data_IF_580203827463
#
_entry.id   IF_580203827463
#
_cell.length_a   1.000
_cell.length_b   1.000
_cell.length_c   1.000
_cell.angle_alpha   90.00
_cell.angle_beta   90.00
_cell.angle_gamma   90.00
#
_symmetry.space_group_name_H-M   'P 1'
#
loop_
_entity.id
_entity.type
_entity.pdbx_description
1 polymer ?
#
# COMPACT_ATOMS: atom_id res chain seq x y z
N UNK A 1 0.28 33.55 -22.09
CA UNK A 1 1.05 32.83 -21.36
C UNK A 1 -0.06 31.72 -20.59
N UNK A 2 -0.77 31.42 -20.89
CA UNK A 2 -1.92 30.35 -19.92
C UNK A 2 -2.61 28.78 -20.98
N UNK A 3 -2.02 28.71 -22.25
CA UNK A 3 -1.93 27.68 -22.74
C UNK A 3 -0.55 26.69 -22.64
N UNK A 4 0.48 27.03 -22.25
CA UNK A 4 1.54 26.24 -21.66
C UNK A 4 1.54 25.02 -20.78
N UNK A 5 0.59 25.83 -19.97
CA UNK A 5 0.29 24.97 -18.33
C UNK A 5 -0.35 23.74 -18.76
N UNK A 6 -1.49 24.00 -19.22
CA UNK A 6 -2.30 23.30 -19.96
C UNK A 6 -1.69 22.16 -20.39
N UNK A 7 -1.18 21.96 -21.56
CA UNK A 7 -0.22 20.83 -22.35
C UNK A 7 0.78 20.01 -21.43
N UNK A 8 1.10 20.44 -20.39
CA UNK A 8 1.90 19.12 -19.51
C UNK A 8 0.86 18.05 -18.47
N UNK A 9 -0.39 18.76 -18.45
CA UNK A 9 -1.34 17.89 -18.26
C UNK A 9 -1.58 16.39 -19.31
N UNK A 10 -1.84 16.83 -20.50
CA UNK A 10 -2.03 16.17 -21.88
C UNK A 10 -0.97 14.94 -21.99
N UNK A 11 -0.55 14.44 -21.16
CA UNK A 11 0.75 13.65 -20.73
C UNK A 11 0.83 12.99 -20.26
N UNK A 12 0.21 13.57 -18.79
CA UNK A 12 -0.28 12.42 -17.49
C UNK A 12 -0.92 11.56 -17.23
N UNK A 13 -0.21 9.84 -17.96
CA UNK A 13 -1.44 8.77 -17.59
C UNK A 13 -1.72 9.24 -16.05
N UNK A 14 -2.82 9.31 -16.55
CA UNK A 14 -3.88 9.42 -14.64
C UNK A 14 -4.22 7.82 -14.48
N UNK A 15 -3.98 7.08 -13.73
CA UNK A 15 -4.45 5.64 -12.95
C UNK A 15 -5.27 5.81 -12.43
N UNK A 16 -6.51 5.23 -12.47
CA UNK A 16 -7.35 5.23 -11.49
C UNK A 16 -7.12 4.07 -10.41
N UNK A 17 -6.55 4.89 -9.24
CA UNK A 17 -6.04 3.66 -7.90
C UNK A 17 -7.09 3.73 -7.39
N UNK A 18 -7.44 2.41 -6.45
CA UNK A 18 -7.87 2.37 -5.34
C UNK A 18 -7.21 2.19 -4.02
N UNK A 19 -8.00 2.43 -2.63
CA UNK A 19 -7.84 2.32 -1.54
C UNK A 19 -8.05 1.72 -0.40
N UNK A 20 -7.03 0.90 0.22
CA UNK A 20 -7.59 0.45 1.71
C UNK A 20 -6.66 0.96 2.62
N UNK A 21 -7.19 0.79 3.84
CA UNK A 21 -6.90 0.89 5.28
C UNK A 21 -7.32 0.39 6.29
N UNK A 22 -6.42 -0.39 6.88
CA UNK A 22 -6.75 -0.56 8.39
C UNK A 22 -5.86 -0.65 9.63
N UNK A 23 -6.52 -1.16 10.59
CA UNK A 23 -5.55 -0.96 11.75
C UNK A 23 -5.38 -2.86 11.95
N UNK A 24 -4.00 -2.65 12.58
CA UNK A 24 -3.28 -4.28 12.87
C UNK A 24 -3.67 -4.27 14.12
N UNK A 25 -4.28 -5.40 14.69
CA UNK A 25 -4.21 -5.91 15.80
C UNK A 25 -3.23 -6.04 16.68
N UNK A 26 -3.36 -5.29 17.93
CA UNK A 26 -2.41 -5.43 18.72
C UNK A 26 -1.64 -6.84 19.56
N UNK A 27 -1.93 -7.84 19.35
CA UNK A 27 -1.88 -8.99 19.97
C UNK A 27 -0.82 -9.13 18.70
N UNK A 28 -0.73 -9.05 17.31
CA UNK A 28 0.57 -9.05 16.70
C UNK A 28 1.48 -8.44 16.72
N UNK A 29 1.66 -7.57 17.14
CA UNK A 29 2.75 -5.96 17.74
C UNK A 29 3.37 -5.78 18.72
N UNK A 30 1.85 -5.80 19.78
CA UNK A 30 2.03 -5.40 20.36
C UNK A 30 2.02 -3.65 21.01
N UNK A 31 1.12 -3.29 19.84
CA UNK A 31 0.54 -2.21 19.71
C UNK A 31 0.08 -2.27 18.47
N UNK A 32 -1.55 -1.08 19.43
CA UNK A 32 -2.73 -0.91 18.63
C UNK A 32 -2.92 0.33 17.95
N UNK A 33 -1.82 1.12 17.19
CA UNK A 33 -1.67 2.27 17.10
C UNK A 33 -1.23 2.25 15.78
N UNK A 34 -1.43 0.80 14.98
CA UNK A 34 -0.73 0.95 13.60
C UNK A 34 -1.50 0.79 12.87
N UNK A 35 -1.64 1.82 12.02
CA UNK A 35 -2.58 1.86 10.44
C UNK A 35 -1.55 1.15 9.12
N UNK A 36 -2.35 0.23 8.41
CA UNK A 36 -1.63 0.28 7.04
C UNK A 36 -2.67 0.39 5.91
N UNK A 37 -1.91 1.03 5.34
CA UNK A 37 -2.69 1.88 4.21
C UNK A 37 -2.22 0.97 3.18
N UNK A 38 -3.28 0.67 1.86
CA UNK A 38 -2.91 0.19 0.11
C UNK A 38 -2.94 1.25 -0.53
N UNK A 39 -2.39 1.14 -1.55
CA UNK A 39 -2.51 2.14 -3.30
C UNK A 39 -2.72 1.32 -4.07
N UNK A 40 -3.58 0.81 -4.28
CA UNK A 40 -3.77 -0.49 -5.42
C UNK A 40 -4.39 -0.19 -6.89
N UNK A 41 -3.55 -0.49 -7.81
CA UNK A 41 -4.53 -0.45 -9.23
C UNK A 41 -3.43 -1.55 -10.39
N UNK A 42 -4.21 -1.54 -11.38
CA UNK A 42 -3.78 -2.30 -12.61
C UNK A 42 -2.28 -2.20 -12.49
N UNK A 43 -1.24 -2.61 -12.83
CA UNK A 43 -0.28 -2.54 -13.43
C UNK A 43 0.03 -2.07 -14.73
N UNK A 44 0.57 -0.66 -14.95
CA UNK A 44 0.93 -0.20 -16.11
C UNK A 44 1.73 -1.54 -17.24
N UNK A 45 2.75 -2.25 -16.82
CA UNK A 45 3.41 -2.77 -17.42
C UNK A 45 3.17 -4.04 -17.24
N UNK A 46 2.23 -4.66 -16.60
CA UNK A 46 1.58 -6.06 -16.50
C UNK A 46 0.34 -6.23 -16.28
N UNK A 47 -1.28 -5.90 -17.56
CA UNK A 47 -1.63 -5.74 -17.80
C UNK A 47 -2.65 -6.89 -16.58
N UNK A 48 -2.27 -7.60 -16.58
CA UNK A 48 -3.00 -9.11 -15.63
C UNK A 48 -2.53 -8.91 -14.27
N UNK A 49 -1.82 -7.87 -13.85
CA UNK A 49 -1.50 -7.86 -12.41
C UNK A 49 -1.53 -6.71 -11.84
N UNK A 50 -2.86 -6.80 -10.60
CA UNK A 50 -3.10 -5.45 -9.64
C UNK A 50 -1.47 -5.18 -8.53
N UNK A 51 -0.93 -4.36 -9.15
CA UNK A 51 -0.01 -3.90 -7.77
C UNK A 51 -0.25 -3.32 -6.48
N UNK A 52 -0.27 -3.08 -5.48
CA UNK A 52 -0.65 -2.77 -3.87
C UNK A 52 0.67 -2.17 -3.10
N UNK A 53 0.68 -1.18 -3.38
CA UNK A 53 1.99 -0.48 -2.15
C UNK A 53 1.41 0.07 -0.87
N UNK A 54 2.00 -1.02 0.09
CA UNK A 54 1.60 -0.90 1.41
C UNK A 54 2.72 0.01 2.00
N UNK A 55 2.43 0.80 3.02
CA UNK A 55 2.68 1.94 3.82
C UNK A 55 1.88 1.97 5.60
N UNK A 56 2.87 1.78 6.20
CA UNK A 56 2.25 1.46 8.12
C UNK A 56 2.62 3.16 8.13
N UNK A 57 1.68 3.50 9.05
CA UNK A 57 1.73 4.80 9.85
C UNK A 57 1.55 4.34 11.31
N UNK A 58 1.90 5.23 12.36
CA UNK A 58 2.04 5.45 13.96
C UNK A 58 0.94 6.23 14.11
N UNK A 59 -0.46 5.81 14.53
CA UNK A 59 -1.58 6.74 14.65
C UNK A 59 -1.35 7.90 15.89
N UNK A 60 -1.70 9.23 15.02
CA UNK A 60 -1.37 10.20 15.94
C UNK A 60 0.02 11.30 15.86
N UNK A 61 0.90 10.36 14.68
CA UNK A 61 2.05 10.62 14.74
C UNK A 61 2.33 11.03 12.89
N UNK A 62 3.28 11.56 12.47
CA UNK A 62 3.91 11.81 11.57
C UNK A 62 4.56 11.05 10.76
N UNK A 63 5.02 9.97 11.59
CA UNK A 63 6.23 8.85 10.52
C UNK A 63 5.28 7.92 10.01
N UNK A 64 5.12 8.16 8.82
CA UNK A 64 4.45 7.04 7.60
C UNK A 64 5.71 6.13 7.22
N UNK A 65 5.53 5.45 6.65
CA UNK A 65 7.14 4.55 5.88
C UNK A 65 6.63 3.47 4.90
N UNK A 66 7.15 3.14 3.49
CA UNK A 66 6.82 2.78 2.98
C UNK A 66 7.19 1.29 3.32
N UNK A 67 6.45 -0.11 3.18
CA UNK A 67 6.62 -1.24 3.94
C UNK A 67 6.89 -1.85 2.66
N UNK A 68 6.30 -2.51 1.66
CA UNK A 68 6.72 -2.98 0.73
C UNK A 68 5.23 -2.94 -0.78
N UNK A 69 5.42 -3.42 -1.76
CA UNK A 69 4.43 -3.90 -2.62
C UNK A 69 4.02 -5.11 -2.99
N UNK A 70 2.98 -5.49 -3.08
CA UNK A 70 3.00 -6.95 -3.05
C UNK A 70 1.98 -7.39 -4.70
N UNK A 71 1.82 -8.42 -5.57
CA UNK A 71 1.39 -8.40 -6.69
C UNK A 71 0.29 -9.25 -6.94
N UNK A 72 -0.67 -9.07 -7.65
CA UNK A 72 -2.06 -9.88 -7.14
C UNK A 72 -2.54 -10.01 -8.80
N UNK A 73 -3.11 -11.60 -9.27
CA UNK A 73 -3.53 -11.65 -10.12
C UNK A 73 -4.87 -10.76 -10.29
N UNK A 74 -5.41 -10.13 -11.41
CA UNK A 74 -6.48 -9.34 -11.86
C UNK A 74 -7.77 -10.11 -11.75
N UNK A 75 -8.00 -11.35 -11.83
CA UNK A 75 -8.23 -12.07 -11.65
C UNK A 75 -9.21 -12.59 -10.69
N UNK A 76 -7.84 -12.74 -9.48
CA UNK A 76 -7.98 -12.97 -8.15
C UNK A 76 -8.57 -11.92 -7.47
N UNK A 77 -8.50 -10.69 -7.73
CA UNK A 77 -8.79 -9.30 -7.48
C UNK A 77 -10.15 -9.02 -7.70
N UNK A 78 -10.82 -9.27 -8.72
CA UNK A 78 -11.87 -9.52 -9.87
C UNK A 78 -13.14 -10.29 -8.61
N UNK A 79 -12.61 -12.05 -8.48
CA UNK A 79 -13.10 -12.57 -7.53
C UNK A 79 -13.43 -12.35 -6.02
N UNK A 80 -12.74 -12.02 -5.42
CA UNK A 80 -12.31 -11.74 -3.71
C UNK A 80 -12.26 -10.47 -3.33
N UNK A 81 -12.06 -9.55 -4.41
CA UNK A 81 -11.66 -8.04 -4.07
C UNK A 81 -10.68 -8.12 -3.20
N UNK A 82 -10.32 -7.00 -2.25
CA UNK A 82 -9.34 -6.35 -1.39
C UNK A 82 -8.59 -7.41 -0.48
N UNK A 83 -9.85 -8.58 -0.31
CA UNK A 83 -9.39 -9.51 0.64
C UNK A 83 -8.18 -9.97 0.32
N UNK A 84 -7.52 -10.24 -1.22
CA UNK A 84 -6.43 -10.65 -1.75
C UNK A 84 -5.19 -10.05 -1.46
N UNK A 85 -5.67 -8.87 -1.23
CA UNK A 85 -4.24 -7.86 -0.53
C UNK A 85 -4.10 -8.38 0.61
N UNK A 86 -4.75 -8.52 1.49
CA UNK A 86 -4.76 -8.97 2.94
C UNK A 86 -3.70 -10.08 3.17
N UNK A 87 -4.74 -11.43 2.30
CA UNK A 87 -3.98 -12.35 2.04
C UNK A 87 -2.48 -12.52 1.74
N UNK A 88 -2.12 -11.41 0.62
CA UNK A 88 -0.77 -11.49 0.08
C UNK A 88 -0.18 -10.79 1.14
N UNK A 89 -0.10 -10.30 1.99
CA UNK A 89 0.54 -9.47 2.58
C UNK A 89 0.43 -10.33 4.38
N UNK A 90 -0.50 -11.21 4.37
CA UNK A 90 -0.22 -12.58 5.04
C UNK A 90 0.83 -13.35 5.32
N UNK A 91 0.59 -13.57 3.87
CA UNK A 91 1.78 -14.65 3.45
C UNK A 91 3.31 -14.17 3.01
N UNK A 92 3.19 -12.70 3.32
CA UNK A 92 4.79 -11.91 2.29
C UNK A 92 5.41 -12.27 4.12
N UNK A 93 6.24 -12.86 4.02
CA UNK A 93 7.42 -12.76 4.57
C UNK A 93 8.46 -10.85 4.49
N UNK A 94 8.26 -10.46 3.51
CA UNK A 94 8.96 -9.33 3.40
C UNK A 94 8.39 -7.93 3.69
N UNK A 95 6.97 -8.29 4.21
CA UNK A 95 6.20 -7.43 4.85
C UNK A 95 6.52 -7.71 6.15
N UNK A 96 6.45 -9.26 6.71
CA UNK A 96 6.55 -8.89 8.43
C UNK A 96 8.33 -8.64 9.12
N UNK A 97 8.87 -8.40 7.86
CA UNK A 97 10.06 -8.73 8.20
C UNK A 97 10.33 -6.63 8.03
N UNK A 98 9.93 -6.17 7.40
CA UNK A 98 10.13 -4.73 6.74
C UNK A 98 8.78 -3.89 7.58
N UNK A 99 7.92 -4.16 8.33
CA UNK A 99 6.77 -3.88 8.87
C UNK A 99 7.85 -4.43 10.10
N UNK A 100 7.87 -4.95 10.80
CA UNK A 100 9.25 -5.14 12.02
C UNK A 100 10.47 -4.00 12.37
N UNK A 101 11.09 -3.83 11.22
CA UNK A 101 11.73 -2.53 10.98
C UNK A 101 11.94 -1.46 11.12
N UNK A 102 10.57 -0.96 10.47
CA UNK A 102 9.67 -0.05 10.59
C UNK A 102 9.17 0.48 12.00
N UNK A 103 8.66 -0.69 11.95
CA UNK A 103 8.04 -0.51 13.40
C UNK A 103 9.56 -0.29 14.97
N UNK A 104 10.90 -0.76 14.50
CA UNK A 104 11.89 -0.86 15.49
C UNK A 104 12.27 1.17 14.90
N UNK A 105 12.44 1.14 14.14
CA UNK A 105 12.70 2.69 13.94
C UNK A 105 11.80 3.82 14.42
N UNK A 106 10.44 3.49 14.06
CA UNK A 106 9.60 4.40 15.01
C UNK A 106 9.86 4.51 16.83
N UNK A 107 9.87 3.43 17.25
CA UNK A 107 9.78 3.14 18.77
C UNK A 107 11.21 4.08 19.08
N UNK A 108 12.48 4.38 18.19
CA UNK A 108 13.62 4.79 18.40
C UNK A 108 13.41 6.37 18.10
N UNK A 109 12.59 7.06 17.77
CA UNK A 109 12.02 8.12 17.68
C UNK A 109 11.56 9.12 18.94
#
# INVERSE_FOLDING_TARGET
>A
MMDQYLAAFAEIDVQEVSYIRFMLPELDFGRSDIEITSDYGVSANRPDTVVANVWARIGNSAIKGFICAVNIPVADMEQNGYGEIVMALNKSKDFRERLTAYLRFADSK
#
